data_IF_815270906535
#
_entry.id   IF_815270906535
#
_cell.length_a   1.000
_cell.length_b   1.000
_cell.length_c   1.000
_cell.angle_alpha   90.00
_cell.angle_beta   90.00
_cell.angle_gamma   90.00
#
_symmetry.space_group_name_H-M   'P 1'
#
loop_
_entity.id
_entity.type
_entity.pdbx_description
1 polymer ?
#
# COMPACT_ATOMS: atom_id res chain seq x y z
N UNK A 1 -16.37 16.31 26.41
CA UNK A 1 -15.68 15.36 25.75
C UNK A 1 -14.12 15.06 26.37
N UNK A 2 -14.02 13.71 27.18
CA UNK A 2 -12.17 13.54 27.09
C UNK A 2 -11.78 13.18 26.53
N UNK A 3 -10.27 14.27 26.37
CA UNK A 3 -9.49 14.03 25.23
C UNK A 3 -8.94 12.66 25.58
N UNK A 4 -8.93 11.44 25.08
CA UNK A 4 -8.09 10.17 25.24
C UNK A 4 -6.66 10.98 24.92
N UNK A 5 -6.02 11.03 26.35
CA UNK A 5 -4.55 11.30 25.71
C UNK A 5 -4.07 9.74 24.79
N UNK A 6 -3.48 10.70 24.09
CA UNK A 6 -2.92 10.39 23.02
C UNK A 6 -1.46 9.41 23.17
N UNK A 7 -1.33 8.44 23.89
CA UNK A 7 0.08 8.01 24.37
C UNK A 7 0.95 7.19 23.34
N UNK A 8 2.09 7.84 23.01
CA UNK A 8 2.64 7.85 21.77
C UNK A 8 2.83 6.19 21.34
N UNK A 9 2.32 5.09 22.41
CA UNK A 9 2.12 3.31 21.88
C UNK A 9 1.11 3.47 21.17
N UNK A 10 -0.24 4.21 21.84
CA UNK A 10 -1.37 3.94 20.47
C UNK A 10 -1.08 4.89 19.13
N UNK A 11 -0.37 5.48 18.68
CA UNK A 11 0.03 5.90 17.38
C UNK A 11 0.88 4.42 16.49
N UNK A 12 1.61 4.04 17.39
CA UNK A 12 2.28 2.82 17.00
C UNK A 12 1.48 1.90 16.82
N UNK A 13 0.33 1.49 17.35
CA UNK A 13 -0.82 0.07 17.41
C UNK A 13 -1.63 0.56 16.42
N UNK A 14 -1.87 1.62 16.01
CA UNK A 14 -2.87 1.91 14.62
C UNK A 14 -2.11 2.00 14.00
N UNK A 15 -0.77 2.59 13.80
CA UNK A 15 -0.28 2.43 12.63
C UNK A 15 0.10 1.15 11.99
N UNK A 16 0.65 -0.02 12.68
CA UNK A 16 0.84 -1.26 12.49
C UNK A 16 -0.60 -2.10 11.79
N UNK A 17 -1.63 -1.61 12.43
CA UNK A 17 -3.06 -2.19 12.10
C UNK A 17 -3.27 -1.69 10.54
N UNK A 18 -2.57 0.02 10.24
CA UNK A 18 -3.05 0.35 9.03
C UNK A 18 -1.93 -0.14 8.05
N UNK A 19 -0.77 -0.51 8.28
CA UNK A 19 -0.13 -1.37 7.53
C UNK A 19 -0.63 -2.97 7.38
N UNK A 20 -1.16 -3.14 8.52
CA UNK A 20 -1.64 -4.79 8.63
C UNK A 20 -2.77 -4.83 7.29
N UNK A 21 -3.63 -4.34 7.32
CA UNK A 21 -5.00 -4.09 6.56
C UNK A 21 -4.69 -3.60 4.92
N UNK A 22 -3.21 -2.65 4.81
CA UNK A 22 -3.00 -2.12 3.62
C UNK A 22 -2.35 -3.92 2.99
N UNK A 23 -1.39 -4.09 3.62
CA UNK A 23 -0.67 -5.34 3.31
C UNK A 23 -1.48 -6.44 2.72
N UNK A 24 -2.34 -7.12 3.38
CA UNK A 24 -3.34 -8.04 3.34
C UNK A 24 -3.93 -7.76 2.11
N UNK A 25 -4.55 -6.34 1.89
CA UNK A 25 -5.34 -6.02 0.37
C UNK A 25 -3.81 -6.13 -0.79
N UNK A 26 -2.79 -5.56 -0.65
CA UNK A 26 -1.48 -5.54 -1.66
C UNK A 26 -1.89 -7.23 -2.08
N UNK A 27 -1.12 -8.07 -0.59
CA UNK A 27 -1.11 -9.13 -1.29
C UNK A 27 -2.63 -9.86 -2.00
N UNK A 28 -4.15 -9.65 -1.69
CA UNK A 28 -4.93 -9.97 -2.46
C UNK A 28 -5.13 -9.49 -3.89
N UNK A 29 -4.40 -8.03 -4.05
CA UNK A 29 -4.22 -7.97 -5.53
C UNK A 29 -3.61 -8.72 -6.10
N UNK A 30 -2.28 -9.13 -5.50
CA UNK A 30 -1.50 -9.97 -6.49
C UNK A 30 -1.89 -11.56 -6.69
N UNK A 31 -2.97 -11.98 -5.84
CA UNK A 31 -3.10 -13.37 -5.87
C UNK A 31 -4.56 -13.22 -6.71
N UNK A 32 -5.13 -12.06 -6.66
CA UNK A 32 -5.91 -11.73 -8.17
C UNK A 32 -5.34 -11.70 -9.26
N UNK A 33 -4.36 -11.31 -9.54
CA UNK A 33 -3.95 -10.96 -10.79
C UNK A 33 -3.11 -12.03 -11.29
N UNK A 34 -2.28 -13.22 -10.55
CA UNK A 34 -1.82 -14.22 -10.30
C UNK A 34 -3.31 -15.20 -11.15
N UNK A 35 -4.19 -15.40 -10.06
CA UNK A 35 -5.78 -16.04 -10.91
C UNK A 35 -6.03 -16.18 -11.98
N UNK A 36 -6.05 -14.18 -12.39
CA UNK A 36 -6.35 -13.99 -13.92
C UNK A 36 -5.45 -14.46 -14.74
N UNK A 37 -4.23 -13.69 -14.78
CA UNK A 37 -3.35 -14.59 -15.65
C UNK A 37 -3.75 -15.87 -16.18
N UNK A 38 -3.56 -17.70 -15.32
CA UNK A 38 -4.02 -18.26 -15.40
C UNK A 38 -5.53 -18.57 -15.78
N UNK A 39 -6.32 -17.63 -15.92
CA UNK A 39 -7.60 -17.94 -16.46
C UNK A 39 -7.49 -17.40 -18.42
N UNK A 40 -6.98 -16.27 -17.97
CA UNK A 40 -6.52 -15.51 -19.53
C UNK A 40 -5.76 -16.44 -20.17
N UNK A 41 -4.65 -17.74 -19.98
CA UNK A 41 -3.90 -18.17 -20.34
C UNK A 41 -4.57 -19.31 -21.18
N UNK A 42 -6.02 -19.44 -19.95
CA UNK A 42 -6.94 -20.93 -20.40
C UNK A 42 -7.65 -20.45 -21.53
N UNK A 43 -8.31 -18.97 -21.49
CA UNK A 43 -9.22 -18.70 -22.36
C UNK A 43 -9.36 -17.74 -23.26
N UNK A 44 -8.08 -17.52 -23.23
CA UNK A 44 -7.47 -16.50 -24.60
C UNK A 44 -8.36 -14.81 -24.13
N UNK A 45 -8.80 -14.70 -23.01
CA UNK A 45 -9.62 -13.58 -22.91
C UNK A 45 -8.59 -12.61 -22.19
N UNK A 46 -8.81 -11.10 -22.79
CA UNK A 46 -7.63 -10.35 -22.17
C UNK A 46 -7.83 -9.87 -20.26
N UNK A 47 -8.85 -10.44 -19.67
CA UNK A 47 -8.92 -10.72 -17.92
C UNK A 47 -7.23 -10.33 -17.46
N UNK A 48 -6.05 -10.70 -17.64
CA UNK A 48 -5.51 -10.28 -17.22
C UNK A 48 -4.63 -8.79 -17.45
N UNK A 49 -4.81 -7.81 -18.01
CA UNK A 49 -4.64 -6.68 -18.37
C UNK A 49 -5.74 -5.77 -17.47
N UNK A 50 -6.43 -6.46 -17.61
CA UNK A 50 -7.99 -5.73 -16.25
C UNK A 50 -6.90 -5.57 -14.83
N UNK A 51 -6.69 -6.91 -14.23
CA UNK A 51 -6.09 -7.06 -13.45
C UNK A 51 -4.77 -6.07 -12.73
N UNK A 52 -4.47 -5.54 -13.69
CA UNK A 52 -2.91 -4.54 -14.02
C UNK A 52 -4.14 -3.14 -12.88
N UNK A 53 -5.07 -3.12 -13.25
CA UNK A 53 -5.87 -1.61 -13.16
C UNK A 53 -6.04 -0.98 -12.08
N UNK A 54 -6.58 -2.53 -12.05
CA UNK A 54 -6.97 -2.75 -10.17
C UNK A 54 -5.24 -2.41 -9.00
N UNK A 55 -4.54 -3.49 -9.61
CA UNK A 55 -3.08 -3.71 -9.41
C UNK A 55 -2.52 -2.09 -8.62
N UNK A 56 -2.65 -1.25 -10.05
CA UNK A 56 -2.46 -0.05 -10.19
C UNK A 56 -3.27 1.52 -9.05
N UNK A 57 -4.83 0.91 -8.79
CA UNK A 57 -5.46 1.50 -7.67
C UNK A 57 -5.19 1.08 -6.60
N UNK A 58 -4.85 -0.27 -6.23
CA UNK A 58 -4.57 -0.28 -4.85
C UNK A 58 -3.15 -0.05 -4.21
N UNK A 59 -2.21 0.14 -5.37
CA UNK A 59 -1.20 0.64 -4.68
C UNK A 59 -1.09 1.75 -4.83
N UNK A 60 -1.69 2.82 -5.40
CA UNK A 60 -1.91 3.92 -5.41
C UNK A 60 -2.47 4.69 -3.84
N UNK A 61 -4.31 3.74 -3.48
CA UNK A 61 -4.69 3.56 -2.58
C UNK A 61 -3.56 3.58 -1.14
N UNK A 62 -3.14 2.75 -1.17
CA UNK A 62 -2.26 2.09 -0.18
C UNK A 62 -1.09 3.01 0.41
N UNK A 63 -0.63 3.78 -0.65
CA UNK A 63 0.50 4.45 -0.71
C UNK A 63 0.07 6.17 -0.43
N UNK A 64 -1.24 6.81 -0.59
CA UNK A 64 -2.14 8.05 -0.03
C UNK A 64 -2.27 7.14 1.61
N UNK A 65 -2.99 6.31 1.97
CA UNK A 65 -3.58 6.11 2.50
C UNK A 65 -2.30 5.87 3.99
N UNK A 66 -1.70 5.52 3.48
CA UNK A 66 -0.20 5.69 4.67
C UNK A 66 0.31 6.38 4.53
N UNK A 67 0.51 7.38 3.66
CA UNK A 67 1.43 8.92 3.73
C UNK A 67 0.38 9.92 4.22
N UNK A 68 -0.87 10.06 3.93
CA UNK A 68 -1.89 10.40 4.54
C UNK A 68 -2.34 10.36 6.11
N UNK A 69 -2.22 8.91 6.36
CA UNK A 69 -2.55 8.46 8.13
C UNK A 69 -1.34 9.32 8.73
N UNK A 70 0.09 9.25 8.13
CA UNK A 70 1.28 9.26 8.61
C UNK A 70 1.43 10.90 9.17
N UNK A 71 1.08 12.18 7.83
CA UNK A 71 1.04 12.92 8.54
C UNK A 71 -0.27 13.92 9.08
N UNK A 72 -1.15 12.83 8.96
CA UNK A 72 -2.12 13.59 10.31
C UNK A 72 -1.78 13.29 11.40
N UNK A 73 -1.09 11.87 12.07
CA UNK A 73 -0.72 11.84 13.43
C UNK A 73 0.20 12.38 13.77
N UNK A 74 1.49 12.94 12.85
CA UNK A 74 2.33 13.81 13.19
C UNK A 74 1.68 15.73 13.67
N UNK A 75 0.47 15.65 12.85
CA UNK A 75 -0.20 16.98 12.98
C UNK A 75 -0.54 17.19 14.64
N UNK A 76 -1.48 15.67 14.20
CA UNK A 76 -1.97 15.97 15.90
C UNK A 76 -1.38 15.62 17.06
N UNK A 77 0.02 15.10 16.90
CA UNK A 77 0.85 14.83 17.93
C UNK A 77 1.44 16.09 17.78
N UNK A 78 2.10 16.97 17.25
CA UNK A 78 2.21 18.82 17.33
C UNK A 78 1.45 19.10 18.09
N UNK A 79 -0.01 19.33 17.45
CA UNK A 79 -0.75 20.44 17.99
C UNK A 79 -1.18 19.76 19.62
N UNK A 80 -1.06 18.93 20.12
CA UNK A 80 -1.35 18.32 21.20
C UNK A 80 -0.33 18.18 22.58
N UNK A 81 0.88 19.17 21.79
CA UNK A 81 2.44 18.45 22.76
C UNK A 81 2.90 17.55 22.58
N UNK A 82 2.51 16.73 22.55
CA UNK A 82 2.72 15.23 22.72
C UNK A 82 3.93 14.80 22.55
N UNK A 83 4.37 15.23 21.54
CA UNK A 83 5.90 15.05 20.81
C UNK A 83 6.61 16.36 20.89
N UNK A 84 8.03 16.62 21.89
CA UNK A 84 8.99 17.30 21.35
C UNK A 84 9.02 17.36 19.78
N UNK A 85 9.55 18.35 19.10
CA UNK A 85 9.99 18.84 17.72
C UNK A 85 10.80 18.17 17.43
N UNK A 86 11.86 17.59 18.37
CA UNK A 86 13.39 16.43 17.67
C UNK A 86 12.37 15.27 17.99
N UNK A 87 11.60 14.54 19.01
CA UNK A 87 11.39 13.58 18.52
C UNK A 87 10.03 13.13 17.51
N UNK A 88 9.40 14.24 16.71
CA UNK A 88 9.06 14.27 15.57
C UNK A 88 9.89 14.31 14.62
N UNK A 89 10.79 15.35 14.61
CA UNK A 89 12.03 14.73 13.72
C UNK A 89 12.07 12.74 13.19
N UNK A 90 12.57 12.62 14.47
CA UNK A 90 12.95 11.10 14.78
C UNK A 90 11.80 10.75 13.81
N UNK A 91 10.68 10.28 14.36
CA UNK A 91 9.91 9.63 13.72
C UNK A 91 9.83 9.91 12.45
N UNK A 92 9.96 11.35 11.85
CA UNK A 92 9.56 11.73 10.40
C UNK A 92 10.79 11.19 9.69
N UNK A 93 12.46 10.73 10.12
CA UNK A 93 13.47 10.55 9.68
C UNK A 93 13.77 8.95 9.97
N UNK A 94 13.17 8.39 10.59
CA UNK A 94 13.12 6.87 10.69
C UNK A 94 11.58 6.20 11.00
N UNK A 95 11.24 6.35 10.36
CA UNK A 95 9.67 5.48 10.76
C UNK A 95 9.95 4.13 11.02
N UNK A 96 8.93 3.39 11.49
CA UNK A 96 9.11 1.89 12.04
C UNK A 96 8.98 1.02 10.44
N UNK A 97 9.98 0.11 10.53
CA UNK A 97 10.63 -0.73 9.46
C UNK A 97 9.31 -1.51 8.64
N UNK A 98 8.24 -1.51 8.96
CA UNK A 98 7.02 -2.03 8.32
C UNK A 98 6.50 -1.16 7.54
N UNK A 99 6.52 0.01 8.18
CA UNK A 99 5.78 1.08 7.32
C UNK A 99 6.79 1.43 5.97
N UNK A 100 7.70 1.48 5.99
CA UNK A 100 8.77 1.34 5.00
C UNK A 100 8.45 0.01 3.45
N UNK A 101 8.28 -1.11 4.49
CA UNK A 101 8.24 -2.47 3.87
C UNK A 101 7.03 -1.99 3.13
N UNK A 102 5.60 -1.85 3.59
CA UNK A 102 4.47 -1.57 3.12
C UNK A 102 3.99 -0.61 2.04
N UNK A 103 4.92 0.45 2.49
CA UNK A 103 4.97 1.39 1.29
C UNK A 103 6.01 1.12 0.14
N UNK A 104 7.52 0.80 0.16
CA UNK A 104 7.44 0.44 -0.78
C UNK A 104 7.07 -0.79 -1.39
N UNK A 105 6.28 -1.79 -1.12
CA UNK A 105 5.34 -2.99 -1.56
C UNK A 105 4.19 -1.98 -2.69
N UNK A 106 3.31 -0.61 -1.80
CA UNK A 106 2.49 -0.22 -2.41
C UNK A 106 3.13 0.28 -3.77
N UNK A 107 4.02 1.12 -3.69
CA UNK A 107 5.03 1.75 -5.09
C UNK A 107 5.23 0.17 -6.32
N UNK A 108 5.81 -0.83 -5.86
CA UNK A 108 6.31 -2.06 -6.65
C UNK A 108 4.82 -2.74 -7.09
N UNK A 109 4.00 -2.49 -6.67
CA UNK A 109 2.21 -3.19 -6.68
C UNK A 109 1.84 -2.17 -7.57
N UNK A 110 2.04 -0.43 -7.36
CA UNK A 110 1.68 0.15 -8.62
C UNK A 110 1.95 -0.36 -9.58
N UNK A 111 3.54 0.35 -10.04
CA UNK A 111 4.32 0.00 -10.61
C UNK A 111 4.02 -0.92 -11.38
N UNK A 112 4.29 -2.71 -11.31
CA UNK A 112 3.96 -4.00 -12.02
C UNK A 112 2.64 -3.88 -12.45
N UNK A 113 1.16 -3.29 -11.96
CA UNK A 113 0.04 -3.24 -11.95
C UNK A 113 0.01 -2.10 -13.23
N UNK A 114 0.68 -0.91 -13.47
CA UNK A 114 0.45 -0.22 -14.37
C UNK A 114 1.01 -1.28 -16.02
N UNK A 115 2.41 -1.48 -15.66
CA UNK A 115 2.98 -2.85 -16.39
C UNK A 115 1.99 -3.99 -17.17
N UNK A 116 1.16 -4.45 -16.04
CA UNK A 116 0.07 -5.41 -16.09
C UNK A 116 -1.04 -4.90 -17.30
N UNK A 117 -1.34 -3.41 -17.14
CA UNK A 117 -2.21 -3.05 -17.53
C UNK A 117 -1.93 -2.68 -18.99
N UNK A 118 -1.29 -1.74 -19.25
CA UNK A 118 -0.32 -1.60 -20.40
C UNK A 118 -0.01 -2.84 -21.55
N UNK A 119 0.44 -3.85 -20.84
CA UNK A 119 0.65 -5.00 -22.05
C UNK A 119 -0.03 -6.19 -21.53
N UNK A 120 -0.44 -6.63 -20.62
CA UNK A 120 -1.01 -8.21 -19.77
C UNK A 120 -1.71 -8.62 -20.89
N UNK A 121 -2.32 -7.87 -22.17
CA UNK A 121 -2.66 -8.70 -23.47
C UNK A 121 -1.12 -9.11 -24.26
N UNK A 122 -0.25 -9.11 -24.45
CA UNK A 122 0.78 -9.21 -24.78
C UNK A 122 1.49 -10.15 -24.64
N UNK A 123 1.95 -10.61 -23.21
CA UNK A 123 2.53 -11.00 -21.70
C UNK A 123 2.30 -12.84 -22.04
N UNK A 124 1.29 -13.22 -22.19
CA UNK A 124 0.76 -14.69 -22.33
C UNK A 124 1.21 -14.61 -23.77
N UNK A 125 1.26 -14.27 -24.63
CA UNK A 125 1.56 -14.50 -26.24
C UNK A 125 3.11 -14.62 -26.08
N UNK A 126 3.44 -13.96 -25.76
CA UNK A 126 5.21 -13.62 -25.28
C UNK A 126 5.84 -14.62 -24.82
N UNK A 127 4.99 -15.45 -23.60
CA UNK A 127 5.86 -16.78 -22.65
C UNK A 127 5.11 -18.10 -23.29
N UNK A 128 3.77 -17.98 -23.85
CA UNK A 128 3.69 -19.15 -24.78
C UNK A 128 4.41 -19.66 -25.88
N UNK A 129 5.11 -18.87 -26.27
CA UNK A 129 6.32 -19.36 -27.36
C UNK A 129 7.29 -19.81 -26.56
#
# INVERSE_FOLDING_TARGET
MNPKQITPQSLYVELDRSCLLVGLLLVSSWFFAAFSYLLSSKTGTDWFSRTGSVMCLVGAAATFRLAGFLQQKLTIALKQGLLSVQREIELILDPPHRYHLVLYCGYATGIVGTVIWGYGDMLPRLLAK
#
